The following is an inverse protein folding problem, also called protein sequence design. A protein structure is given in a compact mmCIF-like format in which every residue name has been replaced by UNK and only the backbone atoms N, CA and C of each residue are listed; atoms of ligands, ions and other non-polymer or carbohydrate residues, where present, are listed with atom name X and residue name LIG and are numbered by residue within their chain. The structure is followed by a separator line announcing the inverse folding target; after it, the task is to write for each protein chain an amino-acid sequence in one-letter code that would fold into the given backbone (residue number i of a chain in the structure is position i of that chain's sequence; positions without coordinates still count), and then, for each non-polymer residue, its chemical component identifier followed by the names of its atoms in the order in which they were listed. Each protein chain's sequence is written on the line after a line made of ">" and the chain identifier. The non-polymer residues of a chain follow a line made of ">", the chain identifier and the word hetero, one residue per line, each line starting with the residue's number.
data_IF_591124251704
#
_entry.id   IF_591124251704
#
_cell.length_a   1.000
_cell.length_b   1.000
_cell.length_c   1.000
_cell.angle_alpha   90.00
_cell.angle_beta   90.00
_cell.angle_gamma   90.00
#
_symmetry.space_group_name_H-M   'P 1'
#
loop_
_entity.id
_entity.type
_entity.pdbx_description
1 polymer ?
#
# COMPACT_ATOMS: atom_id res chain seq x y z
N UNK A 1 -10.55 30.83 2.82
CA UNK A 1 -9.18 29.39 2.49
C UNK A 1 -8.14 29.88 1.94
N UNK A 2 -7.35 29.84 2.86
CA UNK A 2 -6.07 30.12 2.28
C UNK A 2 -4.93 29.05 1.91
N UNK A 3 -4.84 28.56 1.06
CA UNK A 3 -3.97 26.83 1.05
C UNK A 3 -2.54 27.50 1.25
N UNK A 4 -2.32 26.91 2.08
CA UNK A 4 -0.65 26.39 2.29
C UNK A 4 -0.34 25.72 2.02
N UNK A 5 0.33 26.03 0.49
CA UNK A 5 0.94 24.66 -0.16
C UNK A 5 2.23 25.20 0.59
N UNK A 6 3.02 23.88 0.76
CA UNK A 6 3.73 23.70 1.22
C UNK A 6 5.10 23.83 0.26
N UNK A 7 6.33 24.42 0.20
CA UNK A 7 7.21 25.11 -0.88
C UNK A 7 7.99 23.85 -1.03
N UNK A 8 7.90 22.45 -1.91
CA UNK A 8 8.58 21.61 -1.59
C UNK A 8 8.22 21.39 -3.03
N UNK A 9 7.90 21.53 -4.02
CA UNK A 9 8.07 21.55 -5.59
C UNK A 9 9.19 21.41 -5.88
N UNK A 10 9.44 20.86 -6.62
CA UNK A 10 11.38 20.81 -7.67
C UNK A 10 10.82 21.91 -8.80
N UNK A 11 9.98 22.56 -9.06
CA UNK A 11 9.36 22.79 -10.02
C UNK A 11 9.17 24.29 -9.33
N UNK A 12 9.41 24.63 -8.51
CA UNK A 12 9.20 26.16 -7.66
C UNK A 12 10.91 26.92 -7.71
N UNK A 13 10.99 28.18 -8.47
CA UNK A 13 12.31 28.85 -8.30
C UNK A 13 12.36 30.27 -7.11
N UNK A 14 10.99 29.79 -6.19
CA UNK A 14 11.00 30.46 -5.52
C UNK A 14 10.79 29.98 -3.94
N UNK A 15 11.70 29.59 -2.89
CA UNK A 15 11.93 29.03 -1.97
C UNK A 15 11.84 30.55 -1.35
N UNK A 16 10.60 31.08 -1.05
CA UNK A 16 10.51 32.59 -0.81
C UNK A 16 11.25 32.42 1.00
N UNK A 17 11.61 33.38 1.44
CA UNK A 17 12.03 33.99 2.70
C UNK A 17 11.04 34.32 4.10
N UNK A 18 10.06 34.19 3.36
CA UNK A 18 7.87 34.23 4.19
C UNK A 18 7.88 32.81 4.76
N UNK A 19 8.87 32.12 4.50
CA UNK A 19 8.81 30.49 4.97
C UNK A 19 9.74 30.34 6.27
N UNK A 20 10.93 31.31 5.97
CA UNK A 20 11.85 31.29 7.19
C UNK A 20 11.31 32.74 8.37
N UNK A 21 10.69 33.24 7.48
CA UNK A 21 9.65 34.64 8.31
C UNK A 21 8.82 33.46 10.04
N UNK A 22 8.35 32.32 9.13
CA UNK A 22 7.51 31.23 10.39
C UNK A 22 8.41 30.84 11.38
N UNK A 23 9.89 30.41 10.57
CA UNK A 23 10.57 29.77 11.68
C UNK A 23 11.29 30.45 12.20
N UNK A 24 11.34 32.22 12.23
CA UNK A 24 12.17 33.19 12.67
C UNK A 24 10.58 34.21 13.19
N UNK A 25 9.75 33.68 13.38
CA UNK A 25 8.71 34.26 14.27
C UNK A 25 8.74 33.09 15.76
N UNK A 26 8.48 32.11 15.65
CA UNK A 26 9.04 30.85 16.57
C UNK A 26 10.25 30.61 16.97
N UNK A 27 11.47 30.84 16.49
CA UNK A 27 12.59 31.76 17.22
C UNK A 27 12.30 33.28 17.36
N UNK A 28 11.47 33.99 17.41
CA UNK A 28 11.57 35.41 17.96
C UNK A 28 10.63 35.06 19.52
N UNK A 29 9.66 34.49 19.19
CA UNK A 29 8.90 33.54 20.65
C UNK A 29 9.77 33.25 21.43
N UNK A 30 10.72 32.28 21.00
CA UNK A 30 11.90 31.90 21.75
C UNK A 30 12.88 33.18 22.03
N UNK A 31 13.46 33.80 21.19
CA UNK A 31 14.03 35.65 22.11
C UNK A 31 13.50 35.97 22.62
N UNK A 32 11.79 35.99 23.03
CA UNK A 32 11.38 37.10 24.35
C UNK A 32 11.78 35.98 25.59
N UNK A 33 11.88 34.62 24.89
CA UNK A 33 12.57 33.79 26.43
C UNK A 33 14.25 34.63 26.64
N UNK A 34 15.15 34.50 25.65
CA UNK A 34 16.14 34.96 25.91
C UNK A 34 16.07 36.87 26.03
N UNK A 35 15.63 37.62 26.42
CA UNK A 35 15.22 38.85 26.41
C UNK A 35 15.29 39.34 27.79
N UNK A 36 14.40 38.30 28.36
CA UNK A 36 14.20 37.59 29.53
C UNK A 36 15.48 37.59 30.86
N UNK A 37 16.61 36.74 29.62
CA UNK A 37 17.98 36.66 29.95
C UNK A 37 19.00 37.73 29.84
N UNK A 38 18.64 39.02 28.85
CA UNK A 38 19.35 39.65 28.80
C UNK A 38 19.01 40.90 29.39
N UNK A 39 17.86 40.72 30.60
CA UNK A 39 17.23 41.36 31.51
C UNK A 39 18.36 41.06 32.76
N UNK A 40 18.47 39.96 32.73
CA UNK A 40 19.45 39.49 33.65
C UNK A 40 21.22 39.81 33.37
N UNK A 41 21.57 39.90 32.26
CA UNK A 41 22.96 40.93 32.11
C UNK A 41 23.08 42.12 31.87
N UNK A 42 21.33 42.75 31.79
CA UNK A 42 21.96 44.55 31.72
C UNK A 42 22.32 45.19 33.53
N UNK A 43 22.49 44.09 34.29
CA UNK A 43 23.16 44.72 35.79
C UNK A 43 24.46 44.57 36.10
N UNK A 44 25.45 44.22 34.82
CA UNK A 44 26.85 44.53 34.73
C UNK A 44 27.29 45.59 33.36
N UNK A 45 28.32 46.47 34.29
CA UNK A 45 29.01 47.58 33.73
C UNK A 45 29.39 47.34 32.40
N UNK A 46 28.89 48.08 31.04
CA UNK A 46 29.78 48.61 30.18
C UNK A 46 31.21 48.65 29.79
N UNK A 47 31.83 48.09 29.34
CA UNK A 47 33.35 48.64 28.50
C UNK A 47 33.26 48.29 27.33
N UNK A 48 33.47 49.35 25.99
CA UNK A 48 34.14 49.52 24.81
C UNK A 48 34.89 50.03 24.50
N UNK A 49 35.50 50.16 23.60
CA UNK A 49 36.17 49.07 22.91
C UNK A 49 37.64 49.53 22.53
N UNK A 50 39.06 48.56 22.06
CA UNK A 50 40.22 48.99 21.94
C UNK A 50 40.23 48.29 20.36
N UNK A 51 40.61 48.19 19.54
CA UNK A 51 41.47 47.60 18.20
C UNK A 51 42.57 47.27 18.94
N UNK A 52 42.78 46.05 18.48
CA UNK A 52 44.06 45.60 17.66
C UNK A 52 44.23 44.23 17.26
N UNK A 53 45.22 43.89 16.07
CA UNK A 53 45.02 43.10 15.34
C UNK A 53 45.92 41.39 15.31
N UNK A 54 45.88 40.47 14.57
CA UNK A 54 46.46 39.20 14.36
C UNK A 54 46.90 38.15 15.23
N UNK A 55 46.01 37.08 14.66
CA UNK A 55 46.84 35.60 14.71
C UNK A 55 45.81 34.86 13.37
N UNK A 56 47.31 34.75 12.37
CA UNK A 56 46.59 33.69 11.47
C UNK A 56 46.96 32.42 11.86
N UNK A 57 46.30 31.28 11.79
CA UNK A 57 46.84 29.97 11.28
C UNK A 57 45.38 28.75 10.72
N UNK A 58 46.66 28.28 9.74
CA UNK A 58 45.40 27.62 8.31
C UNK A 58 45.04 26.10 9.11
N UNK A 59 44.07 25.56 8.63
CA UNK A 59 43.13 25.11 7.11
C UNK A 59 42.33 24.14 7.49
N UNK A 60 42.08 23.68 6.39
CA UNK A 60 41.59 23.61 5.36
C UNK A 60 39.64 23.92 4.85
N UNK A 61 39.99 23.98 3.01
CA UNK A 61 38.79 24.32 2.33
C UNK A 61 38.02 25.67 2.57
N UNK A 62 38.50 26.82 2.04
CA UNK A 62 38.31 27.83 2.04
C UNK A 62 37.75 28.32 0.55
N UNK A 63 36.25 27.47 0.15
CA UNK A 63 35.57 27.89 -0.98
C UNK A 63 35.57 29.59 -1.01
N UNK A 64 36.24 30.33 -1.68
CA UNK A 64 36.36 31.86 -1.51
C UNK A 64 34.76 32.13 -2.35
N UNK A 65 33.60 32.58 -1.43
CA UNK A 65 32.21 33.13 -1.30
C UNK A 65 32.54 34.65 -1.80
N UNK A 66 31.65 35.23 -2.68
CA UNK A 66 32.11 36.80 -2.92
C UNK A 66 30.91 37.28 -1.56
N UNK A 67 30.10 36.31 -1.01
CA UNK A 67 28.99 37.12 -0.04
C UNK A 67 28.41 35.94 0.89
N UNK A 68 28.13 36.45 2.12
CA UNK A 68 27.75 35.15 3.31
C UNK A 68 26.24 34.83 2.53
N UNK A 69 25.57 35.33 1.60
CA UNK A 69 24.53 35.08 1.13
C UNK A 69 24.99 33.69 -0.36
N UNK A 70 25.81 34.10 -0.66
CA UNK A 70 26.42 32.97 -1.67
C UNK A 70 26.94 31.14 -0.71
N UNK A 71 27.81 31.57 0.25
CA UNK A 71 27.80 31.06 1.55
C UNK A 71 26.61 29.85 1.91
N UNK A 72 25.32 30.99 1.91
CA UNK A 72 24.33 30.24 2.69
C UNK A 72 23.44 29.35 1.77
N UNK A 73 23.44 30.08 0.80
CA UNK A 73 22.77 29.50 -0.35
C UNK A 73 23.63 27.75 -1.03
N UNK A 74 25.01 28.07 -1.08
CA UNK A 74 25.27 27.32 -1.00
C UNK A 74 25.42 25.59 0.05
N UNK A 75 25.45 26.36 1.37
CA UNK A 75 24.94 25.53 2.73
C UNK A 75 23.93 25.43 2.39
N UNK A 76 22.91 25.45 1.93
CA UNK A 76 21.00 25.61 1.95
C UNK A 76 21.29 24.22 0.59
N UNK A 77 21.61 24.60 -0.12
CA UNK A 77 21.63 23.81 -1.45
C UNK A 77 22.29 22.45 -0.87
N UNK A 78 23.78 22.87 -0.81
CA UNK A 78 23.97 21.34 -0.20
C UNK A 78 23.44 20.17 1.16
N UNK A 79 22.91 21.17 1.95
CA UNK A 79 22.13 20.34 3.24
C UNK A 79 20.24 20.71 2.52
N UNK A 80 19.94 20.68 1.84
CA UNK A 80 18.37 21.10 1.16
C UNK A 80 17.79 19.46 1.75
N UNK A 81 18.22 18.47 1.49
CA UNK A 81 17.27 16.84 1.61
C UNK A 81 17.60 16.73 3.13
N UNK A 82 18.55 16.82 3.98
CA UNK A 82 18.38 16.97 5.37
C UNK A 82 17.37 18.37 6.15
N UNK A 83 17.04 19.31 5.39
CA UNK A 83 16.62 20.54 5.97
C UNK A 83 15.03 20.31 6.21
N UNK A 84 15.24 19.55 4.55
CA UNK A 84 13.66 19.19 4.40
C UNK A 84 12.84 18.12 5.04
N UNK A 85 13.91 17.00 4.94
CA UNK A 85 13.40 16.21 6.56
C UNK A 85 13.05 16.83 8.26
N UNK A 86 13.83 17.69 8.30
CA UNK A 86 13.61 18.63 9.56
C UNK A 86 12.46 18.85 9.88
N UNK A 87 12.39 20.12 8.08
CA UNK A 87 10.93 20.41 8.88
C UNK A 87 9.46 19.61 8.05
N UNK A 88 9.60 18.34 7.69
CA UNK A 88 8.54 17.44 7.40
C UNK A 88 8.29 16.49 8.89
N UNK A 89 9.30 16.63 9.95
CA UNK A 89 9.77 15.86 10.16
C UNK A 89 8.68 16.72 11.67
N UNK A 90 9.17 18.02 11.65
CA UNK A 90 8.81 18.92 13.16
C UNK A 90 6.94 19.00 12.63
N UNK A 91 6.98 19.44 11.34
CA UNK A 91 5.06 19.22 10.94
C UNK A 91 4.47 18.02 11.41
N UNK A 92 5.33 17.11 11.36
CA UNK A 92 4.08 15.93 11.53
C UNK A 92 4.58 15.42 13.45
N UNK A 93 5.86 16.12 13.68
CA UNK A 93 5.25 15.77 15.15
C UNK A 93 4.78 17.23 16.07
N UNK A 94 4.72 18.53 15.49
CA UNK A 94 4.55 19.37 16.37
C UNK A 94 3.04 20.07 15.94
N UNK A 95 2.20 19.50 14.64
CA UNK A 95 0.63 19.98 14.80
C UNK A 95 0.04 18.87 14.99
N UNK A 96 -1.16 19.28 15.70
CA UNK A 96 -2.36 18.46 15.98
C UNK A 96 -3.35 18.45 14.59
N UNK A 97 -3.20 19.14 13.67
CA UNK A 97 -3.93 19.63 12.56
C UNK A 97 -3.67 18.85 11.40
N UNK A 98 -5.20 17.59 11.07
CA UNK A 98 -4.74 16.31 10.50
C UNK A 98 -5.03 16.99 8.89
N UNK A 99 -5.42 17.88 8.37
CA UNK A 99 -5.40 18.43 7.25
C UNK A 99 -4.09 18.87 6.77
N UNK A 100 -3.02 19.61 7.62
CA UNK A 100 -1.48 20.33 7.64
C UNK A 100 -0.90 18.37 7.27
N UNK A 101 -1.18 17.49 8.29
CA UNK A 101 -0.40 16.24 8.47
C UNK A 101 -0.82 15.39 7.18
N UNK A 102 -2.05 15.59 6.67
CA UNK A 102 -2.35 15.02 5.04
C UNK A 102 -1.74 15.32 3.87
N UNK A 103 -1.37 17.00 3.99
CA UNK A 103 -1.04 17.61 3.21
C UNK A 103 0.81 17.13 3.09
N UNK A 104 1.70 15.99 3.99
CA UNK A 104 2.64 15.75 4.02
C UNK A 104 2.45 14.41 2.72
N UNK A 105 1.30 13.80 2.59
CA UNK A 105 1.23 12.54 1.68
C UNK A 105 1.91 13.15 0.05
N UNK A 106 1.86 14.03 -0.09
CA UNK A 106 2.14 14.57 -1.88
C UNK A 106 3.49 15.02 -1.45
N UNK A 107 3.83 15.05 -0.02
CA UNK A 107 5.17 15.41 -0.55
C UNK A 107 6.01 14.12 -0.33
N UNK A 108 6.16 13.00 0.00
CA UNK A 108 6.38 11.83 -0.34
C UNK A 108 7.15 11.53 -1.53
N UNK A 109 6.82 11.99 -2.72
CA UNK A 109 7.50 11.61 -3.74
C UNK A 109 8.84 12.60 -4.13
N UNK A 110 8.48 13.72 -3.68
CA UNK A 110 9.65 14.96 -3.55
C UNK A 110 11.00 14.91 -2.94
N UNK A 111 10.71 13.98 -1.93
CA UNK A 111 11.72 13.88 -0.77
C UNK A 111 12.71 13.05 -1.51
N UNK A 112 13.92 12.55 -0.91
CA UNK A 112 14.83 11.46 -1.27
C UNK A 112 14.34 10.38 -0.80
N UNK A 113 14.76 8.70 -1.31
CA UNK A 113 13.89 7.28 -0.68
C UNK A 113 13.78 7.38 0.90
N UNK A 114 15.06 8.15 1.15
CA UNK A 114 15.79 7.42 2.48
C UNK A 114 15.08 8.42 3.63
N UNK A 115 15.13 9.78 3.11
CA UNK A 115 14.14 10.68 3.89
C UNK A 115 12.51 10.28 3.81
N UNK A 116 12.05 9.92 2.96
CA UNK A 116 10.44 9.61 2.56
C UNK A 116 10.18 8.95 3.42
N UNK A 117 10.82 7.49 3.60
CA UNK A 117 10.99 6.72 4.57
C UNK A 117 10.64 6.75 6.46
N UNK A 118 11.83 7.71 6.13
CA UNK A 118 12.08 8.25 7.54
C UNK A 118 10.73 8.81 8.06
N UNK A 119 10.22 9.82 7.00
CA UNK A 119 8.83 10.46 7.58
C UNK A 119 7.65 9.38 7.79
N UNK A 120 7.87 8.26 6.67
CA UNK A 120 6.49 7.53 6.60
C UNK A 120 6.31 6.49 8.10
N UNK A 121 7.70 6.46 8.51
CA UNK A 121 7.76 5.44 9.87
C UNK A 121 7.97 6.16 10.93
N UNK A 122 8.01 7.26 10.72
CA UNK A 122 7.74 8.22 11.91
C UNK A 122 5.99 8.76 12.54
N UNK A 123 5.49 8.61 10.82
CA UNK A 123 3.84 8.81 11.38
C UNK A 123 3.24 7.39 12.38
N UNK A 124 4.15 6.33 11.62
CA UNK A 124 3.54 4.79 12.12
C UNK A 124 4.08 4.65 13.99
N UNK A 125 5.45 5.33 13.61
CA UNK A 125 5.42 4.97 14.94
C UNK A 125 5.47 5.96 16.37
N UNK A 126 4.97 7.08 15.59
CA UNK A 126 4.24 8.10 16.65
C UNK A 126 2.68 7.41 16.92
N UNK A 127 2.05 6.80 16.08
CA UNK A 127 0.98 5.65 16.92
C UNK A 127 1.22 4.70 17.97
N UNK A 128 2.38 3.90 17.12
CA UNK A 128 3.00 3.13 17.94
C UNK A 128 3.92 3.14 19.24
N UNK A 129 3.73 4.72 19.58
CA UNK A 129 4.24 5.30 20.73
C UNK A 129 6.12 5.04 20.66
N UNK A 130 7.02 4.66 20.24
CA UNK A 130 7.99 4.33 19.86
C UNK A 130 8.76 5.25 18.86
N UNK A 131 10.38 5.16 19.10
CA UNK A 131 10.82 5.89 18.36
C UNK A 131 11.27 5.36 16.67
N UNK A 132 11.15 6.53 15.80
CA UNK A 132 11.12 5.50 14.10
C UNK A 132 12.56 5.36 13.99
N UNK A 133 13.94 5.22 14.28
CA UNK A 133 14.91 4.30 14.14
C UNK A 133 14.58 2.78 14.73
N UNK A 134 13.99 2.55 15.90
CA UNK A 134 13.51 1.61 15.95
C UNK A 134 12.45 0.97 15.96
N UNK A 135 11.83 1.55 15.20
CA UNK A 135 10.40 0.76 14.53
C UNK A 135 11.53 0.27 12.79
N UNK A 136 12.15 0.92 12.44
CA UNK A 136 12.38 0.94 11.18
C UNK A 136 13.67 -0.83 11.13
N UNK A 137 14.52 -0.47 12.47
CA UNK A 137 15.36 -1.96 12.99
C UNK A 137 14.44 -2.88 12.44
N UNK A 138 13.21 -3.06 13.53
CA UNK A 138 12.50 -4.14 13.99
C UNK A 138 12.00 -4.45 12.99
N UNK A 139 11.27 -3.69 12.09
CA UNK A 139 10.63 -3.77 10.78
C UNK A 139 11.74 -4.63 9.81
N UNK A 140 12.87 -4.12 9.74
CA UNK A 140 14.16 -4.84 8.72
C UNK A 140 14.10 -6.41 9.72
N UNK A 141 14.35 -6.79 10.97
CA UNK A 141 14.28 -8.12 11.73
C UNK A 141 13.34 -8.63 11.45
N UNK A 142 11.97 -8.38 10.81
CA UNK A 142 10.76 -8.78 10.74
C UNK A 142 9.84 -9.32 12.58
N UNK A 143 10.72 -8.33 13.76
CA UNK A 143 10.59 -8.25 14.92
C UNK A 143 9.23 -7.58 15.45
N UNK A 144 8.42 -7.20 14.63
CA UNK A 144 7.06 -5.78 15.14
C UNK A 144 5.95 -6.28 14.47
N UNK A 145 5.61 -7.50 14.12
CA UNK A 145 4.19 -7.70 13.31
C UNK A 145 3.27 -7.68 14.69
N UNK A 146 3.48 -7.82 16.22
CA UNK A 146 2.15 -7.28 16.75
C UNK A 146 2.04 -5.90 17.02
N UNK A 147 3.28 -5.55 16.83
CA UNK A 147 3.02 -3.86 16.98
C UNK A 147 2.57 -3.36 15.85
N UNK A 148 2.75 -3.52 14.73
CA UNK A 148 2.34 -3.18 13.36
C UNK A 148 0.35 -3.28 13.58
N UNK A 149 0.14 -4.37 14.10
CA UNK A 149 -1.19 -4.90 14.04
C UNK A 149 -2.01 -3.77 15.63
N UNK A 150 -1.10 -3.97 16.37
CA UNK A 150 -1.30 -2.71 17.51
C UNK A 150 -1.69 -1.49 16.83
N UNK A 151 -1.09 -0.93 16.14
CA UNK A 151 -1.17 0.63 15.36
C UNK A 151 -1.74 0.43 14.33
N UNK A 152 -2.31 -0.77 13.35
CA UNK A 152 -3.43 -0.86 12.67
C UNK A 152 -5.03 -0.80 13.54
N UNK A 153 -4.76 -1.71 14.58
CA UNK A 153 -6.25 -1.46 15.60
C UNK A 153 -6.49 -0.36 16.16
N UNK A 154 -5.35 0.20 17.13
CA UNK A 154 -5.64 1.36 17.50
C UNK A 154 -5.63 3.02 17.02
N UNK A 155 -5.21 2.86 15.91
CA UNK A 155 -5.42 4.59 15.25
C UNK A 155 -6.54 4.95 14.87
N UNK A 156 -6.71 6.42 14.62
CA UNK A 156 -7.94 6.82 14.19
C UNK A 156 -8.31 6.07 12.90
N UNK A 157 -9.19 6.35 12.44
CA UNK A 157 -9.59 6.13 10.85
C UNK A 157 -8.49 7.41 9.99
N UNK A 158 -8.86 8.21 10.28
CA UNK A 158 -8.19 9.47 9.75
C UNK A 158 -6.34 9.30 10.02
N UNK A 159 -6.13 8.65 10.61
CA UNK A 159 -4.35 8.18 10.93
C UNK A 159 -4.39 7.31 10.46
N UNK A 160 -5.09 6.26 10.19
CA UNK A 160 -5.28 4.76 9.05
C UNK A 160 -5.37 5.17 8.19
N UNK A 161 -5.83 6.14 7.64
CA UNK A 161 -5.96 6.53 6.10
C UNK A 161 -5.10 6.97 5.87
N UNK A 162 -3.97 7.91 6.66
CA UNK A 162 -2.56 8.99 6.12
C UNK A 162 -2.06 7.95 6.05
N UNK A 163 -1.69 7.25 7.16
CA UNK A 163 -0.59 5.67 6.69
C UNK A 163 -0.76 4.96 6.08
N UNK A 164 -2.00 4.30 5.29
CA UNK A 164 -2.13 4.24 4.19
C UNK A 164 -1.51 4.55 3.18
N UNK A 165 -2.06 5.88 3.12
CA UNK A 165 -2.00 6.75 1.53
C UNK A 165 -0.01 7.13 1.61
N UNK A 166 0.66 7.30 2.70
CA UNK A 166 2.23 7.27 2.87
C UNK A 166 2.54 6.35 2.76
N UNK A 167 2.26 4.93 2.93
CA UNK A 167 2.59 3.20 2.56
C UNK A 167 2.94 3.35 1.28
N UNK A 168 1.82 3.55 0.35
CA UNK A 168 1.53 3.58 -0.37
C UNK A 168 2.25 4.53 -1.89
N UNK A 169 2.07 5.73 -1.61
CA UNK A 169 3.31 6.55 -1.86
C UNK A 169 4.87 6.43 -2.22
N UNK A 170 5.27 5.50 -0.47
CA UNK A 170 6.11 5.23 -0.57
C UNK A 170 7.00 4.28 -1.43
N UNK A 171 5.97 3.40 -1.66
CA UNK A 171 6.32 1.77 -2.19
C UNK A 171 6.01 2.30 -3.93
N UNK A 172 5.56 3.49 -4.44
CA UNK A 172 5.86 4.06 -5.79
C UNK A 172 7.11 4.64 -5.75
N UNK A 173 7.67 4.98 -5.13
CA UNK A 173 8.61 5.98 -4.98
C UNK A 173 9.92 5.29 -4.58
N UNK A 174 9.75 3.88 -3.90
CA UNK A 174 11.09 3.16 -3.83
C UNK A 174 11.66 2.78 -5.47
N UNK A 175 13.14 2.57 -6.02
CA UNK A 175 13.23 2.70 -7.02
C UNK A 175 13.57 0.98 -7.04
N UNK A 176 13.59 -0.05 -8.44
CA UNK A 176 13.13 -1.41 -8.63
C UNK A 176 14.63 -1.81 -8.16
N UNK A 177 16.04 -1.16 -8.17
CA UNK A 177 17.34 -1.47 -8.13
C UNK A 177 17.81 -0.86 -6.88
N UNK A 178 16.71 -0.48 -6.12
CA UNK A 178 16.94 -0.39 -4.55
C UNK A 178 17.73 -0.65 -3.37
N UNK A 179 19.23 -0.55 -3.23
CA UNK A 179 20.15 -1.19 -2.39
C UNK A 179 19.38 -0.67 -1.10
N UNK A 180 18.55 -1.83 -0.23
CA UNK A 180 17.97 -1.74 1.04
C UNK A 180 18.86 -2.22 1.91
N UNK A 181 20.61 -2.87 1.64
CA UNK A 181 21.26 -3.19 2.39
C UNK A 181 22.13 -1.57 2.74
N UNK A 182 22.38 -0.74 1.96
CA UNK A 182 23.01 0.35 2.05
C UNK A 182 22.32 1.69 2.73
N UNK A 183 21.21 1.52 2.49
CA UNK A 183 20.24 2.59 2.57
C UNK A 183 18.80 3.01 3.65
N UNK A 184 18.29 1.82 3.97
CA UNK A 184 17.27 1.07 4.94
C UNK A 184 16.31 -0.04 4.72
N UNK A 185 15.08 0.37 4.47
CA UNK A 185 13.86 -0.66 3.81
C UNK A 185 13.54 -0.45 2.48
N UNK A 186 13.55 -2.10 2.04
CA UNK A 186 12.94 -2.34 0.77
C UNK A 186 11.94 -1.63 0.66
N UNK A 187 11.03 -2.14 -0.82
CA UNK A 187 10.02 -2.78 -0.92
C UNK A 187 9.01 -3.87 -0.60
N UNK A 188 9.64 -4.71 -0.23
CA UNK A 188 9.50 -6.08 0.67
C UNK A 188 9.06 -4.99 2.33
N UNK A 189 9.93 -4.82 2.76
CA UNK A 189 9.60 -4.17 3.84
C UNK A 189 8.50 -3.33 3.75
N UNK A 190 8.61 -2.24 3.40
CA UNK A 190 7.08 -1.68 3.12
C UNK A 190 5.96 -2.34 2.84
N UNK A 191 6.10 -3.71 2.15
CA UNK A 191 4.61 -4.28 1.62
C UNK A 191 4.65 -4.91 3.11
N UNK A 192 5.38 -5.51 3.55
CA UNK A 192 4.96 -6.53 5.00
C UNK A 192 4.43 -5.16 5.66
N UNK A 193 5.35 -3.98 6.10
CA UNK A 193 4.62 -2.84 7.20
C UNK A 193 2.95 -3.10 6.56
N UNK A 194 2.78 -2.73 5.48
CA UNK A 194 1.43 -2.86 4.78
C UNK A 194 0.19 -3.81 5.18
N UNK A 195 1.18 -4.94 4.96
CA UNK A 195 0.67 -6.11 5.18
C UNK A 195 -0.13 -6.23 6.66
N UNK A 196 0.79 -5.96 7.79
CA UNK A 196 0.31 -5.95 9.35
C UNK A 196 -0.84 -5.18 9.38
N UNK A 197 -0.26 -3.86 8.94
CA UNK A 197 -1.47 -3.21 9.29
C UNK A 197 -2.53 -3.22 8.59
N UNK A 198 -3.07 -3.63 7.73
CA UNK A 198 -4.20 -4.19 7.22
C UNK A 198 -4.63 -5.32 7.88
N UNK A 199 -4.24 -6.32 8.11
CA UNK A 199 -4.37 -7.36 8.37
C UNK A 199 -5.69 -6.92 9.73
N UNK A 200 -4.97 -6.05 10.88
CA UNK A 200 -5.39 -5.94 12.13
C UNK A 200 -6.57 -4.82 11.84
N UNK A 201 -6.91 -4.22 10.75
CA UNK A 201 -8.11 -3.27 9.85
C UNK A 201 -9.46 -4.36 9.86
N UNK A 202 -9.16 -5.28 8.79
CA UNK A 202 -9.99 -6.56 8.25
C UNK A 202 -11.02 -6.61 9.01
N UNK A 203 -10.72 -6.22 10.03
CA UNK A 203 -11.74 -6.87 11.76
C UNK A 203 -12.75 -5.36 11.65
N UNK A 204 -12.86 -4.53 11.45
CA UNK A 204 -13.14 -2.78 11.09
C UNK A 204 -14.11 -2.73 9.96
N UNK A 205 -14.88 -1.91 10.27
CA UNK A 205 -15.59 -1.26 8.87
C UNK A 205 -14.71 -0.06 8.71
N UNK A 206 -13.64 -0.31 7.64
CA UNK A 206 -13.10 0.54 7.19
C UNK A 206 -13.59 1.73 6.07
N UNK A 207 -13.35 2.35 5.39
CA UNK A 207 -13.33 3.35 4.63
C UNK A 207 -13.37 2.59 3.37
N UNK A 208 -14.19 2.92 2.80
CA UNK A 208 -14.30 1.97 1.26
C UNK A 208 -13.51 2.97 0.35
N UNK A 209 -13.39 4.04 0.06
CA UNK A 209 -12.08 5.15 -0.10
C UNK A 209 -10.50 4.61 0.06
N UNK A 210 -10.43 4.07 1.17
CA UNK A 210 -9.40 3.54 1.84
C UNK A 210 -9.09 1.86 1.01
N UNK A 211 -10.25 1.55 0.97
CA UNK A 211 -10.08 -0.07 0.50
C UNK A 211 -9.40 -0.19 -0.77
N UNK A 212 -10.54 1.07 -1.38
CA UNK A 212 -10.62 1.04 -3.58
C UNK A 212 -8.57 1.54 -3.26
N UNK A 213 -8.03 2.55 -2.46
CA UNK A 213 -6.41 2.79 -2.55
C UNK A 213 -5.38 2.03 -2.20
N UNK A 214 -6.08 1.12 -1.22
CA UNK A 214 -5.20 0.14 -1.17
C UNK A 214 -5.12 -1.06 -2.07
N UNK A 215 -6.42 -1.48 -2.72
CA UNK A 215 -6.71 -2.56 -3.57
C UNK A 215 -5.82 -1.77 -5.20
N UNK A 216 -5.78 -0.63 -5.71
CA UNK A 216 -5.10 -0.26 -6.37
C UNK A 216 -3.68 -0.01 -6.55
N UNK A 217 -3.17 0.35 -5.19
CA UNK A 217 -1.65 -0.01 -5.13
C UNK A 217 -1.44 -0.54 -4.87
N UNK A 218 -1.75 -1.54 -4.46
CA UNK A 218 -1.16 -3.21 -4.37
C UNK A 218 -1.88 -3.90 -5.75
N UNK A 219 -2.69 -3.64 -6.78
CA UNK A 219 -2.52 -4.19 -8.08
C UNK A 219 -1.43 -3.58 -8.79
N UNK A 220 -1.48 -1.96 -9.11
CA UNK A 220 -0.29 -1.90 -9.70
C UNK A 220 1.22 -2.51 -9.31
N UNK A 221 1.34 -2.79 -8.17
CA UNK A 221 2.53 -3.46 -7.81
C UNK A 221 3.03 -4.95 -8.54
N UNK A 222 1.84 -5.11 -9.35
CA UNK A 222 2.10 -6.73 -10.16
C UNK A 222 2.29 -6.15 -11.51
N UNK A 223 2.11 -4.89 -11.84
CA UNK A 223 2.78 -4.63 -13.32
C UNK A 223 4.22 -5.01 -13.63
N UNK A 224 4.46 -5.19 -15.15
CA UNK A 224 5.76 -6.28 -15.71
C UNK A 224 7.28 -5.81 -15.11
N UNK A 225 6.99 -4.27 -15.25
CA UNK A 225 8.07 -3.69 -14.72
C UNK A 225 8.63 -3.67 -13.20
N UNK A 226 8.01 -4.49 -12.41
CA UNK A 226 8.17 -4.28 -10.87
C UNK A 226 8.80 -5.63 -11.05
N UNK A 227 10.28 -6.10 -9.59
CA UNK A 227 10.45 -7.15 -9.63
C UNK A 227 9.26 -8.15 -9.11
N UNK A 228 9.66 -9.63 -9.68
CA UNK A 228 8.87 -10.54 -9.62
C UNK A 228 8.80 -11.02 -7.64
N UNK A 229 9.85 -10.73 -7.15
CA UNK A 229 9.63 -10.43 -5.36
C UNK A 229 8.30 -9.99 -4.92
N UNK A 230 8.32 -8.68 -5.69
CA UNK A 230 6.99 -7.54 -5.27
C UNK A 230 6.17 -7.70 -5.76
N UNK A 231 5.98 -8.40 -7.00
CA UNK A 231 4.50 -9.00 -7.28
C UNK A 231 4.23 -10.01 -6.41
N UNK A 232 4.94 -10.91 -6.17
CA UNK A 232 4.77 -12.03 -5.38
C UNK A 232 4.22 -11.82 -4.01
N UNK A 233 4.62 -11.09 -3.83
CA UNK A 233 4.68 -10.12 -2.05
C UNK A 233 3.24 -9.50 -2.78
N UNK A 234 2.54 -8.24 -3.26
CA UNK A 234 1.51 -7.85 -3.55
C UNK A 234 0.25 -8.68 -3.76
N UNK A 235 0.49 -9.78 -4.95
CA UNK A 235 -0.01 -11.10 -4.82
C UNK A 235 -0.63 -11.79 -3.48
N UNK A 236 0.09 -11.75 -2.99
CA UNK A 236 -0.36 -12.33 -1.44
C UNK A 236 -1.33 -11.77 -0.82
N UNK A 237 -0.64 -10.36 -0.55
CA UNK A 237 -1.48 -9.41 0.27
C UNK A 237 -2.78 -8.92 -0.50
N UNK A 238 -3.34 -9.41 -1.80
CA UNK A 238 -4.51 -9.17 -2.77
C UNK A 238 -5.35 -10.55 -2.26
N UNK A 239 -4.06 -11.89 -2.25
CA UNK A 239 -4.81 -13.06 -2.09
C UNK A 239 -6.04 -13.18 -0.48
N UNK A 240 -5.45 -12.39 0.17
CA UNK A 240 -5.77 -12.46 1.78
C UNK A 240 -6.69 -11.68 1.90
N UNK A 241 -6.90 -10.80 1.55
CA UNK A 241 -7.96 -9.49 1.59
C UNK A 241 -8.94 -9.34 0.79
N UNK A 242 -8.60 -10.34 -0.51
CA UNK A 242 -9.92 -10.44 -1.45
C UNK A 242 -11.09 -10.65 -0.86
N UNK A 243 -11.29 -11.99 0.21
CA UNK A 243 -12.24 -12.48 0.75
C UNK A 243 -13.46 -12.13 1.27
N UNK A 244 -13.15 -10.68 1.55
CA UNK A 244 -13.66 -9.95 2.38
C UNK A 244 -14.41 -8.58 2.22
N UNK A 245 -13.99 -8.33 0.32
CA UNK A 245 -13.91 -7.41 -0.30
C UNK A 245 -14.09 -7.35 -1.42
N UNK A 246 -14.57 -8.50 -2.21
CA UNK A 246 -14.47 -9.08 -3.82
C UNK A 246 -15.96 -8.62 -4.56
N UNK A 247 -16.69 -8.48 -3.49
CA UNK A 247 -17.80 -8.04 -4.75
C UNK A 247 -18.32 -6.39 -4.54
N UNK A 248 -17.76 -5.60 -4.19
CA UNK A 248 -17.63 -4.16 -4.00
C UNK A 248 -16.75 -4.03 -5.31
N UNK A 249 -15.92 -3.89 -5.19
CA UNK A 249 -14.72 -2.75 -6.41
C UNK A 249 -13.66 -4.34 -6.87
N UNK A 250 -13.42 -3.50 -8.29
CA UNK A 250 -12.34 -3.99 -9.07
C UNK A 250 -11.50 -3.25 -9.46
N UNK A 251 -10.16 -3.32 -9.20
CA UNK A 251 -8.83 -2.46 -9.14
C UNK A 251 -9.22 -1.95 -10.93
N UNK A 252 -8.72 -0.68 -11.18
CA UNK A 252 -8.53 -0.12 -12.02
C UNK A 252 -7.74 -1.11 -13.15
N UNK A 253 -6.39 -1.52 -12.83
CA UNK A 253 -5.71 -2.24 -13.32
C UNK A 253 -5.66 -3.87 -12.99
N UNK A 254 -7.28 -4.14 -13.17
CA UNK A 254 -7.26 -5.44 -13.38
C UNK A 254 -6.29 -6.52 -14.41
N UNK A 255 -5.91 -5.88 -15.61
CA UNK A 255 -5.22 -6.05 -16.51
C UNK A 255 -3.56 -6.66 -15.55
N UNK A 256 -2.93 -5.62 -14.90
CA UNK A 256 -1.82 -6.28 -14.63
C UNK A 256 -2.06 -7.22 -13.56
N UNK A 257 -3.58 -7.50 -12.85
CA UNK A 257 -3.22 -8.98 -12.33
C UNK A 257 -3.39 -10.31 -12.88
N UNK A 258 -4.16 -9.99 -14.20
CA UNK A 258 -4.39 -10.74 -15.19
C UNK A 258 -3.37 -11.26 -15.81
N UNK A 259 -2.72 -10.12 -16.39
CA UNK A 259 -1.20 -10.45 -17.28
C UNK A 259 -0.49 -11.09 -15.95
N UNK A 260 -0.35 -10.74 -14.76
CA UNK A 260 0.43 -11.68 -13.72
C UNK A 260 0.39 -12.98 -13.32
N UNK A 261 -1.03 -13.36 -13.51
CA UNK A 261 -1.73 -14.86 -13.79
C UNK A 261 -0.71 -15.46 -14.80
N UNK A 262 -1.62 -14.84 -15.93
CA UNK A 262 -0.91 -15.26 -17.06
C UNK A 262 0.79 -15.92 -17.29
N UNK A 263 1.47 -14.94 -16.47
CA UNK A 263 3.22 -14.91 -16.60
C UNK A 263 3.53 -15.87 -15.67
N UNK A 264 2.61 -16.68 -15.13
CA UNK A 264 3.15 -17.42 -13.29
C UNK A 264 2.22 -19.01 -14.33
N UNK A 265 1.83 -19.13 -15.35
CA UNK A 265 1.88 -20.02 -16.11
C UNK A 265 3.06 -21.29 -16.19
N UNK A 266 2.95 -22.01 -15.20
CA UNK A 266 3.27 -23.57 -14.92
C UNK A 266 4.16 -23.07 -13.75
N UNK A 267 3.89 -22.17 -12.57
CA UNK A 267 4.43 -21.86 -11.74
C UNK A 267 3.55 -22.17 -10.49
N UNK A 268 3.34 -22.13 -9.20
CA UNK A 268 2.72 -22.70 -7.97
C UNK A 268 1.78 -21.65 -7.97
N UNK A 269 2.03 -20.69 -7.61
CA UNK A 269 1.03 -19.40 -8.07
C UNK A 269 0.00 -18.91 -9.53
N UNK A 270 0.17 -19.97 -9.91
CA UNK A 270 -1.17 -19.56 -11.28
C UNK A 270 -2.19 -19.85 -10.64
N UNK A 271 -2.42 -20.74 -9.68
CA UNK A 271 -4.25 -21.17 -9.47
C UNK A 271 -4.13 -19.75 -8.03
N UNK A 272 -3.76 -19.25 -7.36
CA UNK A 272 -4.01 -18.03 -6.65
C UNK A 272 -3.48 -16.95 -7.14
N UNK A 273 -3.04 -16.90 -8.39
CA UNK A 273 -3.45 -15.34 -9.14
C UNK A 273 -4.45 -15.62 -9.80
N UNK A 274 -5.03 -16.61 -10.04
CA UNK A 274 -6.29 -16.81 -11.24
C UNK A 274 -7.53 -16.59 -10.22
N UNK A 275 -7.10 -17.32 -8.78
CA UNK A 275 -8.33 -16.98 -7.71
C UNK A 275 -8.58 -15.76 -7.76
N UNK A 276 -7.50 -14.20 -7.29
CA UNK A 276 -7.25 -13.23 -7.42
C UNK A 276 -8.03 -12.53 -8.28
N UNK A 277 -7.93 -12.75 -9.90
CA UNK A 277 -8.34 -12.14 -10.83
C UNK A 277 -9.91 -12.91 -10.69
N UNK A 278 -10.77 -13.76 -10.56
CA UNK A 278 -11.65 -14.25 -10.61
C UNK A 278 -12.45 -13.74 -9.09
N UNK A 279 -11.88 -13.66 -8.18
CA UNK A 279 -12.78 -12.93 -7.36
C UNK A 279 -13.13 -11.08 -7.79
N UNK A 280 -11.98 -10.63 -8.17
CA UNK A 280 -11.71 -9.09 -8.06
C UNK A 280 -13.06 -8.71 -9.62
N UNK A 281 -12.69 -9.63 -10.78
CA UNK A 281 -14.01 -9.98 -12.45
C UNK A 281 -15.08 -9.15 -12.19
N UNK A 282 -15.78 -9.96 -10.99
CA UNK A 282 -17.70 -9.75 -11.05
C UNK A 282 -17.34 -8.06 -10.99
N UNK A 283 -16.45 -7.02 -10.12
CA UNK A 283 -17.02 -5.78 -10.29
C UNK A 283 -16.59 -5.17 -11.05
N UNK A 284 -15.74 -5.50 -12.83
CA UNK A 284 -16.19 -4.95 -13.49
C UNK A 284 -17.50 -4.83 -14.37
N UNK A 285 -17.66 -3.52 -14.32
CA UNK A 285 -18.88 -3.57 -15.49
C UNK A 285 -18.96 -3.76 -16.63
N UNK A 286 -19.33 -4.92 -16.94
CA UNK A 286 -19.27 -5.36 -18.26
C UNK A 286 -20.37 -4.92 -19.25
N UNK A 287 -20.82 -3.73 -18.94
CA UNK A 287 -21.69 -3.26 -20.22
C UNK A 287 -21.00 -1.70 -20.75
N UNK A 288 -20.02 -1.30 -20.31
CA UNK A 288 -19.25 -0.02 -20.53
C UNK A 288 -18.50 -0.94 -21.23
N UNK A 289 -17.93 0.38 -22.78
CA UNK A 289 -17.72 -0.09 -23.63
C UNK A 289 -15.99 0.28 -24.20
N UNK A 290 -15.78 0.51 -23.49
CA UNK A 290 -14.11 1.34 -23.84
C UNK A 290 -13.19 0.63 -23.16
N UNK A 291 -13.00 0.71 -22.18
CA UNK A 291 -11.77 -0.66 -22.02
C UNK A 291 -12.04 -2.14 -21.80
N UNK A 292 -13.30 -2.50 -21.31
CA UNK A 292 -13.93 -3.92 -21.29
C UNK A 292 -13.27 -4.88 -22.21
N UNK A 293 -13.52 -4.93 -23.41
CA UNK A 293 -13.39 -5.81 -24.63
C UNK A 293 -12.10 -6.10 -24.05
N UNK A 294 -11.02 -5.68 -23.93
CA UNK A 294 -9.44 -5.95 -23.97
C UNK A 294 -9.48 -6.94 -22.49
N UNK A 295 -10.24 -6.39 -20.92
CA UNK A 295 -9.90 -7.46 -19.91
C UNK A 295 -10.97 -8.59 -20.35
N UNK A 296 -12.48 -8.54 -20.72
CA UNK A 296 -13.11 -9.22 -21.15
C UNK A 296 -11.94 -10.45 -22.21
N UNK A 297 -11.58 -10.17 -23.44
CA UNK A 297 -10.68 -11.00 -23.82
C UNK A 297 -9.49 -11.93 -23.05
N UNK A 298 -8.80 -11.01 -22.44
CA UNK A 298 -7.72 -11.58 -21.28
C UNK A 298 -8.21 -12.81 -20.57
N UNK A 299 -9.52 -11.80 -19.60
CA UNK A 299 -9.89 -12.86 -18.77
C UNK A 299 -10.20 -14.25 -19.32
N UNK A 300 -11.17 -14.32 -20.73
CA UNK A 300 -11.71 -15.31 -21.52
C UNK A 300 -9.84 -15.99 -21.47
N UNK A 301 -9.08 -15.46 -22.08
CA UNK A 301 -7.68 -16.25 -21.84
C UNK A 301 -7.03 -17.15 -21.10
N UNK A 302 -7.14 -16.18 -19.79
CA UNK A 302 -6.88 -16.44 -18.55
C UNK A 302 -7.34 -17.87 -18.10
N UNK A 303 -8.83 -18.43 -18.64
CA UNK A 303 -10.20 -18.66 -17.84
C UNK A 303 -9.78 -20.37 -18.83
N UNK A 304 -9.19 -20.33 -20.24
CA UNK A 304 -8.95 -21.24 -20.85
C UNK A 304 -7.44 -21.30 -20.52
N UNK A 305 -6.64 -20.83 -19.82
CA UNK A 305 -5.48 -21.82 -19.20
C UNK A 305 -5.58 -21.66 -18.37
N UNK A 306 -6.52 -21.64 -17.45
CA UNK A 306 -6.54 -22.21 -16.04
C UNK A 306 -6.95 -23.79 -16.54
N UNK A 307 -8.15 -23.99 -17.19
CA UNK A 307 -8.82 -25.17 -18.12
C UNK A 307 -7.91 -25.82 -18.34
N UNK A 308 -6.75 -25.52 -18.87
CA UNK A 308 -5.37 -26.95 -19.51
C UNK A 308 -4.54 -26.91 -18.75
N UNK A 309 -4.40 -26.21 -17.72
CA UNK A 309 -3.26 -26.40 -16.42
C UNK A 309 -4.01 -27.21 -15.29
N UNK A 310 -5.46 -27.46 -15.29
CA UNK A 310 -5.99 -28.05 -14.23
C UNK A 310 -6.47 -29.19 -14.68
N UNK A 311 -6.37 -29.48 -15.99
CA UNK A 311 -6.28 -30.46 -16.88
C UNK A 311 -5.35 -31.52 -16.87
N UNK A 312 -3.66 -30.64 -17.38
CA UNK A 312 -2.53 -31.32 -16.91
C UNK A 312 -2.37 -31.71 -15.76
N UNK A 313 -2.77 -31.36 -14.33
CA UNK A 313 -2.78 -31.05 -13.33
C UNK A 313 -3.57 -32.60 -12.85
N UNK A 314 -4.49 -32.99 -13.54
CA UNK A 314 -5.54 -33.73 -13.48
C UNK A 314 -4.85 -35.58 -14.19
N UNK A 315 -3.91 -35.24 -15.23
CA UNK A 315 -3.69 -36.05 -16.05
C UNK A 315 -2.38 -36.28 -15.40
N UNK A 316 -1.49 -36.08 -14.75
CA UNK A 316 -0.35 -35.57 -13.66
C UNK A 316 -0.58 -36.11 -12.03
N UNK A 317 -1.65 -36.41 -11.81
CA UNK A 317 -1.85 -36.34 -10.63
C UNK A 317 -1.26 -35.68 -9.76
N UNK A 318 -1.29 -34.21 -9.77
CA UNK A 318 -1.05 -33.13 -8.80
C UNK A 318 -2.25 -32.64 -8.25
N UNK A 319 -1.88 -32.88 -6.45
CA UNK A 319 -3.05 -32.18 -5.46
C UNK A 319 -2.86 -30.30 -5.85
N UNK A 320 -4.17 -30.13 -5.72
CA UNK A 320 -4.58 -28.62 -5.86
C UNK A 320 -4.35 -28.56 -3.98
N UNK A 321 -4.15 -26.92 -3.72
CA UNK A 321 -4.05 -26.56 -2.05
C UNK A 321 -5.54 -26.12 -2.42
N UNK A 322 -5.67 -26.57 -0.93
CA UNK A 322 -7.09 -26.72 -0.64
C UNK A 322 -7.88 -25.13 -0.19
N UNK A 323 -6.81 -24.14 0.14
CA UNK A 323 -7.10 -23.07 0.60
C UNK A 323 -7.40 -22.30 -0.67
N UNK A 324 -6.34 -22.46 -2.00
CA UNK A 324 -6.72 -21.86 -3.00
C UNK A 324 -7.79 -22.44 -4.15
N UNK A 325 -8.27 -23.73 -3.92
CA UNK A 325 -9.10 -23.79 -4.61
C UNK A 325 -11.10 -23.69 -4.12
N UNK A 326 -11.03 -23.39 -2.88
CA UNK A 326 -12.44 -22.54 -2.40
C UNK A 326 -12.50 -21.45 -2.83
N UNK A 327 -11.50 -20.91 -3.22
CA UNK A 327 -11.31 -18.87 -3.19
C UNK A 327 -11.54 -19.12 -5.11
N UNK A 328 -10.87 -19.93 -5.35
CA UNK A 328 -10.96 -20.18 -7.01
C UNK A 328 -12.45 -20.44 -7.59
N UNK A 329 -13.30 -21.31 -7.05
CA UNK A 329 -14.60 -21.49 -7.11
C UNK A 329 -15.51 -20.78 -6.49
N UNK A 330 -15.80 -20.00 -5.36
CA UNK A 330 -15.78 -18.61 -4.94
C UNK A 330 -16.24 -17.58 -6.44
N UNK A 331 -15.04 -17.24 -6.99
CA UNK A 331 -14.64 -16.47 -7.81
C UNK A 331 -15.26 -16.87 -9.35
N UNK A 332 -15.38 -17.75 -9.03
CA UNK A 332 -15.85 -18.46 -10.76
C UNK A 332 -17.66 -18.77 -10.44
N UNK A 333 -17.75 -18.75 -9.36
CA UNK A 333 -19.43 -18.44 -9.00
C UNK A 333 -20.21 -17.16 -9.15
N UNK A 334 -19.43 -16.39 -8.68
CA UNK A 334 -19.34 -15.14 -8.72
C UNK A 334 -19.40 -14.11 -10.14
N UNK A 335 -18.63 -14.71 -10.60
CA UNK A 335 -18.17 -14.69 -12.22
C UNK A 335 -19.25 -15.47 -12.98
N UNK A 336 -19.69 -16.01 -12.41
CA UNK A 336 -20.67 -17.35 -13.47
C UNK A 336 -22.32 -16.48 -13.17
N UNK A 337 -22.23 -15.91 -12.15
CA UNK A 337 -23.55 -15.48 -11.87
C UNK A 337 -23.59 -13.63 -12.57
N UNK A 338 -22.81 -13.28 -12.42
CA UNK A 338 -22.79 -11.52 -13.26
C UNK A 338 -22.49 -11.58 -14.60
N UNK A 339 -22.37 -12.74 -15.44
CA UNK A 339 -21.86 -13.18 -17.16
C UNK A 339 -21.08 -14.55 -17.32
N UNK A 340 -22.29 -15.27 -17.19
CA UNK A 340 -21.84 -16.90 -17.42
C UNK A 340 -21.49 -17.13 -19.00
N UNK A 341 -21.27 -16.26 -20.13
CA UNK A 341 -21.06 -16.15 -21.35
C UNK A 341 -19.50 -16.77 -21.53
N UNK A 342 -19.00 -15.90 -20.50
CA UNK A 342 -17.56 -15.72 -19.73
C UNK A 342 -16.87 -17.56 -19.67
N UNK A 343 -17.22 -17.98 -18.39
CA UNK A 343 -17.04 -19.36 -18.25
C UNK A 343 -17.78 -20.45 -19.29
N UNK A 344 -15.78 -21.11 -19.53
CA UNK A 344 -17.09 -21.92 -21.08
C UNK A 344 -17.00 -23.40 -19.92
N UNK A 345 -18.02 -24.19 -20.49
CA UNK A 345 -18.12 -25.35 -19.88
C UNK A 345 -17.20 -26.54 -19.31
N UNK A 346 -15.69 -26.54 -20.32
CA UNK A 346 -14.91 -27.47 -20.06
C UNK A 346 -14.43 -26.74 -18.62
N UNK A 347 -14.13 -25.33 -18.03
CA UNK A 347 -13.67 -25.43 -16.91
C UNK A 347 -14.72 -26.31 -15.60
N UNK A 348 -15.71 -25.79 -15.41
CA UNK A 348 -16.47 -26.77 -14.49
C UNK A 348 -16.14 -28.47 -14.81
N UNK A 349 -16.00 -28.70 -15.83
CA UNK A 349 -15.99 -29.96 -15.95
C UNK A 349 -14.46 -30.54 -15.72
N UNK A 350 -13.76 -30.09 -15.58
CA UNK A 350 -12.52 -30.11 -15.40
C UNK A 350 -12.03 -30.03 -13.53
N UNK A 351 -12.93 -29.55 -12.94
CA UNK A 351 -12.91 -28.84 -11.78
C UNK A 351 -13.42 -30.18 -10.62
N UNK A 352 -14.73 -30.88 -11.44
CA UNK A 352 -15.47 -31.60 -10.96
C UNK A 352 -14.36 -33.22 -11.16
N UNK A 353 -13.81 -33.53 -12.84
CA UNK A 353 -13.03 -34.54 -12.55
C UNK A 353 -11.94 -34.08 -11.48
N UNK A 354 -10.82 -33.28 -11.60
CA UNK A 354 -10.12 -32.96 -9.84
C UNK A 354 -10.81 -33.75 -8.74
N UNK A 355 -12.20 -33.44 -8.38
CA UNK A 355 -12.62 -33.58 -7.19
C UNK A 355 -12.95 -35.28 -7.39
N UNK A 356 -13.18 -35.86 -8.43
CA UNK A 356 -13.45 -37.33 -8.48
C UNK A 356 -12.06 -37.88 -8.12
N UNK A 357 -11.36 -37.67 -8.94
CA UNK A 357 -9.81 -37.88 -8.80
C UNK A 357 -8.99 -37.92 -7.50
N UNK A 358 -9.86 -36.97 -6.67
CA UNK A 358 -9.66 -36.97 -4.90
C UNK A 358 -8.07 -35.75 -5.11
N UNK A 359 -8.24 -35.19 -5.88
CA UNK A 359 -6.97 -33.66 -6.12
C UNK A 359 -7.42 -32.71 -5.64
N UNK A 360 -8.82 -32.16 -5.37
CA UNK A 360 -9.21 -31.27 -5.38
C UNK A 360 -10.53 -31.53 -3.43
N UNK A 361 -9.84 -30.94 -2.76
CA UNK A 361 -10.87 -31.12 -1.57
C UNK A 361 -11.85 -30.51 -1.67
N UNK A 362 -13.50 -30.04 -2.13
CA UNK A 362 -14.00 -29.61 -1.57
C UNK A 362 -15.29 -29.50 -0.51
N UNK A 363 -15.73 -28.20 -0.15
CA UNK A 363 -17.01 -28.71 0.99
C UNK A 363 -18.41 -28.94 0.37
N UNK A 364 -18.86 -29.14 0.64
CA UNK A 364 -20.29 -30.07 0.18
C UNK A 364 -20.90 -28.83 -1.11
N UNK A 365 -21.37 -27.42 0.06
CA UNK A 365 -21.66 -26.54 -0.83
C UNK A 365 -20.61 -26.22 -2.01
N UNK A 366 -19.36 -25.66 -2.07
CA UNK A 366 -18.56 -25.82 -3.28
C UNK A 366 -18.64 -26.80 -4.30
N UNK A 367 -18.94 -27.94 -3.77
CA UNK A 367 -19.07 -29.25 -4.95
C UNK A 367 -20.53 -28.99 -5.44
N UNK A 368 -21.59 -28.42 -4.80
CA UNK A 368 -23.24 -28.09 -5.35
C UNK A 368 -23.01 -26.77 -6.30
N UNK A 369 -22.20 -25.69 -5.78
CA UNK A 369 -22.45 -24.63 -6.79
C UNK A 369 -21.73 -24.88 -7.90
N UNK A 370 -20.08 -25.73 -7.92
CA UNK A 370 -19.80 -26.41 -8.99
C UNK A 370 -20.86 -26.90 -10.63
N UNK A 371 -21.38 -27.92 -9.37
CA UNK A 371 -22.56 -28.98 -10.43
C UNK A 371 -23.68 -27.59 -10.26
N UNK A 372 -23.97 -26.73 -10.45
CA UNK A 372 -24.60 -26.15 -10.25
C UNK A 372 -24.24 -25.30 -11.74
N UNK A 373 -23.21 -24.52 -11.60
CA UNK A 373 -22.27 -24.13 -13.26
C UNK A 373 -22.83 -24.82 -14.44
N UNK A 374 -22.66 -26.34 -14.01
CA UNK A 374 -22.38 -27.14 -15.52
C UNK A 374 -23.81 -26.99 -15.81
N UNK A 375 -24.82 -27.00 -14.81
CA UNK A 375 -26.23 -27.50 -15.60
C UNK A 375 -26.70 -25.48 -16.23
N UNK A 376 -25.92 -25.31 -15.72
CA UNK A 376 -26.17 -24.02 -16.27
C UNK A 376 -25.70 -23.09 -17.97
N UNK A 377 -25.04 -24.34 -18.05
CA UNK A 377 -24.25 -24.48 -19.68
C UNK A 377 -25.24 -25.77 -20.44
N UNK A 378 -26.09 -25.98 -19.99
CA UNK A 378 -27.37 -27.41 -20.78
C UNK A 378 -28.14 -27.02 -21.01
N UNK A 379 -29.01 -25.69 -20.24
CA UNK A 379 -30.39 -25.04 -20.68
C UNK A 379 -30.20 -23.98 -21.81
N UNK A 380 -30.57 -24.18 -23.17
CA UNK A 380 -30.26 -23.21 -23.94
C UNK A 380 -30.77 -22.08 -23.49
N UNK A 381 -30.44 -21.16 -23.70
CA UNK A 381 -30.94 -19.58 -23.25
C UNK A 381 -32.28 -19.19 -24.17
N UNK A 382 -33.13 -19.95 -24.18
CA UNK A 382 -34.17 -19.55 -24.42
C UNK A 382 -34.92 -18.50 -24.23
N UNK A 383 -35.44 -16.97 -23.84
CA UNK A 383 -35.90 -16.60 -23.19
C UNK A 383 -35.65 -15.64 -21.81
N UNK A 384 -35.06 -14.72 -22.29
CA UNK A 384 -35.11 -13.96 -21.20
C UNK A 384 -36.73 -13.26 -20.46
N UNK A 385 -37.09 -12.77 -19.46
CA UNK A 385 -37.89 -11.94 -19.26
C UNK A 385 -37.02 -10.02 -17.71
N UNK A 386 -36.62 -9.29 -18.47
CA UNK A 386 -36.38 -8.30 -17.70
C UNK A 386 -36.66 -8.38 -16.01
N UNK A 387 -35.73 -8.71 -15.19
CA UNK A 387 -36.30 -8.21 -13.97
C UNK A 387 -35.09 -7.80 -12.50
N UNK A 388 -34.34 -6.89 -12.61
CA UNK A 388 -33.06 -6.44 -11.95
C UNK A 388 -33.53 -6.98 -10.96
N UNK A 389 -33.57 -8.09 -10.14
CA UNK A 389 -33.55 -8.72 -8.58
C UNK A 389 -31.99 -8.17 -8.06
N UNK A 390 -31.63 -7.53 -7.44
CA UNK A 390 -30.48 -7.66 -6.08
C UNK A 390 -30.59 -8.41 -5.69
N UNK A 391 -29.80 -10.14 -5.66
CA UNK A 391 -30.10 -10.97 -4.48
C UNK A 391 -29.71 -10.26 -2.78
N UNK A 392 -30.64 -10.26 -1.86
CA UNK A 392 -30.35 -10.22 -0.69
C UNK A 392 -29.75 -11.68 0.01
N UNK A 393 -28.74 -11.53 0.39
CA UNK A 393 -28.00 -12.60 1.37
C UNK A 393 -26.92 -12.36 1.77
N UNK A 394 -26.78 -11.63 3.33
CA UNK A 394 -26.44 -12.15 4.56
C UNK A 394 -25.14 -12.97 5.24
N UNK A 395 -24.65 -12.13 5.24
CA UNK A 395 -23.36 -13.04 6.49
C UNK A 395 -23.02 -13.92 6.53
N UNK A 396 -21.57 -14.25 5.82
CA UNK A 396 -20.37 -15.45 5.86
C UNK A 396 -19.12 -14.65 6.70
N UNK A 397 -19.38 -13.32 7.33
CA UNK A 397 -18.12 -13.11 7.80
C UNK A 397 -17.55 -13.07 9.42
N UNK A 398 -19.20 -13.98 9.96
CA UNK A 398 -18.79 -14.42 11.15
C UNK A 398 -18.36 -15.33 11.64
N UNK A 399 -18.36 -17.03 10.80
CA UNK A 399 -18.34 -17.46 11.31
C UNK A 399 -16.92 -18.36 11.19
N UNK A 400 -15.91 -17.96 10.83
CA UNK A 400 -14.33 -18.08 10.45
C UNK A 400 -13.02 -17.95 11.72
N UNK A 401 -14.00 -16.76 12.62
CA UNK A 401 -12.93 -16.24 13.79
C UNK A 401 -13.26 -16.83 15.08
N UNK A 402 -14.44 -17.98 15.16
CA UNK A 402 -14.46 -18.63 16.49
C UNK A 402 -14.12 -19.77 16.52
N UNK A 403 -12.49 -19.92 16.52
CA UNK A 403 -12.00 -21.38 16.83
C UNK A 403 -10.94 -21.41 17.35
N UNK A 404 -10.56 -21.52 18.63
CA UNK A 404 -9.39 -21.87 19.30
C UNK A 404 -8.93 -20.80 20.19
N UNK A 405 -9.59 -20.49 21.30
CA UNK A 405 -9.13 -20.11 22.69
C UNK A 405 -9.82 -21.01 23.68
N UNK A 406 -9.65 -22.70 24.05
CA UNK A 406 -9.67 -23.56 25.26
C UNK A 406 -8.68 -23.10 25.93
N UNK A 407 -8.70 -23.21 26.92
CA UNK A 407 -7.44 -23.39 28.10
C UNK A 407 -7.64 -24.72 28.63
N UNK A 408 -6.85 -25.98 27.92
CA UNK A 408 -6.33 -26.91 28.88
C UNK A 408 -6.18 -26.75 30.66
N UNK A 409 -6.37 -27.41 31.38
CA UNK A 409 -5.83 -27.39 32.70
C UNK A 409 -4.28 -27.21 33.04
#
# INVERSE_FOLDING_TARGET
>A
MTTVVPVFSSHCPFKSPQAWLFAWIFTRCRTRITTWKRRLDASLPRFQPHHDANNSHHSPFTHHFADWRERDNKTVWDHRHDLDLKAVTWIQASLVDEEVQDSLISIVPDLRTDHAMQLVFAAIAREGKMAPPLLINLVRERACAEVLRTVGARSSRTAKARIFRMLLALLEHIPNDYDASAAGLGALDVLWTLWEICMACLAEDLDLDLHISIFNGTAKLLHEDQPFRVRRAALNILYETTHTWSYLYCPATIGDIISFARSCYGHHLFVKAAAVALLLSPGLDWSDNDTTPNHRQQLKELLRDLSRFLKRCNEDGIKHEEHSAGKLIYGLVLLTERNAELVEAMLPDVLLKSVDLGLLDLSQDEHLKLRGMQHTHIIPTSSQPNGSALPTYVNLATESCAVVLSPST
#
